data_IF_331330677567
#
_entry.id   IF_331330677567
#
_cell.length_a   1.000
_cell.length_b   1.000
_cell.length_c   1.000
_cell.angle_alpha   90.00
_cell.angle_beta   90.00
_cell.angle_gamma   90.00
#
_symmetry.space_group_name_H-M   'P 1'
#
loop_
_entity.id
_entity.type
_entity.pdbx_description
1 polymer ?
#
# COMPACT_ATOMS: atom_id res chain seq x y z
N UNK A 1 20.04 -39.50 -18.27
CA UNK A 1 19.34 -41.06 -18.40
C UNK A 1 18.50 -41.59 -18.51
N UNK A 2 17.80 -41.97 -19.83
CA UNK A 2 16.48 -42.49 -19.99
C UNK A 2 15.87 -43.76 -18.81
N UNK A 3 16.64 -44.63 -18.47
CA UNK A 3 16.52 -45.31 -17.48
C UNK A 3 16.86 -45.05 -15.95
N UNK A 4 17.13 -44.48 -15.76
CA UNK A 4 16.47 -43.40 -14.28
C UNK A 4 15.38 -42.59 -14.27
N UNK A 5 15.18 -41.78 -15.26
CA UNK A 5 13.62 -40.92 -15.24
C UNK A 5 12.43 -42.31 -15.37
N UNK A 6 12.75 -43.18 -15.65
CA UNK A 6 11.28 -44.39 -15.87
C UNK A 6 11.23 -44.97 -14.40
N UNK A 7 12.07 -45.49 -13.57
CA UNK A 7 12.54 -45.59 -12.22
C UNK A 7 11.96 -44.40 -10.97
N UNK A 8 12.03 -43.05 -11.38
CA UNK A 8 11.67 -41.79 -10.76
C UNK A 8 9.83 -42.03 -11.09
N UNK A 9 9.78 -41.55 -12.52
CA UNK A 9 8.17 -41.60 -13.10
C UNK A 9 7.35 -42.90 -12.28
N UNK A 10 8.03 -44.04 -12.15
CA UNK A 10 7.26 -45.06 -11.47
C UNK A 10 7.25 -44.79 -9.75
N UNK A 11 7.75 -44.10 -9.04
CA UNK A 11 7.73 -44.25 -7.70
C UNK A 11 7.24 -42.85 -6.91
N UNK A 12 7.08 -41.67 -8.17
CA UNK A 12 6.81 -40.46 -7.38
C UNK A 12 6.20 -39.90 -8.48
N UNK A 13 4.84 -39.45 -7.98
CA UNK A 13 3.59 -38.41 -8.71
C UNK A 13 3.41 -37.70 -8.08
N UNK A 14 4.41 -36.54 -8.29
CA UNK A 14 3.64 -34.90 -7.92
C UNK A 14 3.07 -34.03 -8.47
N UNK A 15 1.56 -33.83 -7.60
CA UNK A 15 1.17 -32.36 -8.19
C UNK A 15 1.49 -31.00 -7.58
N UNK A 16 2.25 -30.27 -8.25
CA UNK A 16 3.26 -29.65 -7.90
C UNK A 16 2.28 -28.56 -7.62
N UNK A 17 0.56 -28.18 -7.89
CA UNK A 17 0.37 -27.57 -7.72
C UNK A 17 -0.69 -27.19 -6.32
N UNK A 18 -0.46 -28.83 -5.52
CA UNK A 18 -0.77 -28.84 -3.90
C UNK A 18 0.25 -28.67 -3.13
N UNK A 19 1.56 -28.60 -3.92
CA UNK A 19 2.79 -28.17 -3.28
C UNK A 19 3.07 -27.24 -2.90
N UNK A 20 2.53 -26.02 -4.15
CA UNK A 20 2.86 -24.46 -3.99
C UNK A 20 1.91 -23.68 -3.64
N UNK A 21 0.99 -24.30 -3.52
CA UNK A 21 -1.05 -23.74 -3.13
C UNK A 21 -1.91 -24.29 -2.29
N UNK A 22 -1.89 -23.33 -1.38
CA UNK A 22 -2.37 -23.66 -0.15
C UNK A 22 -4.06 -23.98 -0.81
N UNK A 23 -4.72 -25.24 -0.29
CA UNK A 23 -6.25 -25.66 -0.60
C UNK A 23 -7.17 -25.25 0.08
N UNK A 24 -6.80 -24.43 1.49
CA UNK A 24 -7.50 -23.91 2.26
C UNK A 24 -6.74 -22.42 3.07
N UNK A 25 -6.57 -21.30 1.93
CA UNK A 25 -6.55 -20.28 2.80
C UNK A 25 -7.27 -19.69 3.46
N UNK A 26 -6.85 -18.94 4.80
CA UNK A 26 -8.16 -18.86 5.51
C UNK A 26 -7.95 -16.99 5.48
N UNK A 27 -8.79 -16.81 5.34
CA UNK A 27 -9.32 -15.29 5.73
C UNK A 27 -10.14 -15.26 6.79
N UNK A 28 -9.51 -13.72 7.69
CA UNK A 28 -10.38 -13.58 8.96
C UNK A 28 -10.51 -11.92 8.46
N UNK A 29 -12.04 -11.53 9.10
CA UNK A 29 -11.77 -10.18 9.00
C UNK A 29 -13.04 -9.61 10.32
N UNK A 30 -12.04 -8.72 11.09
CA UNK A 30 -13.44 -8.27 12.23
C UNK A 30 -13.14 -6.70 12.42
N UNK A 31 -14.53 -6.34 12.48
CA UNK A 31 -15.07 -4.52 11.85
C UNK A 31 -15.62 -4.79 13.62
N UNK A 32 -15.31 -3.26 14.46
CA UNK A 32 -16.47 -2.96 15.13
C UNK A 32 -16.45 -1.48 14.88
N UNK A 33 -17.60 -1.25 15.03
CA UNK A 33 -17.92 0.63 14.94
C UNK A 33 -18.82 1.17 16.14
N UNK A 34 -19.09 2.33 16.53
CA UNK A 34 -19.91 3.33 17.12
C UNK A 34 -19.82 4.51 16.43
N UNK A 35 -21.30 4.63 16.75
CA UNK A 35 -21.75 6.49 15.71
C UNK A 35 -22.54 6.50 16.83
N UNK A 36 -22.98 8.07 16.96
CA UNK A 36 -23.77 8.85 16.94
C UNK A 36 -24.03 10.30 16.47
N UNK A 37 -25.36 10.35 16.82
CA UNK A 37 -25.32 11.58 15.58
C UNK A 37 -26.55 13.04 16.93
N UNK A 38 -26.35 14.10 17.48
CA UNK A 38 -26.87 14.62 18.01
C UNK A 38 -26.76 16.13 17.22
N UNK A 39 -27.65 17.17 17.54
CA UNK A 39 -28.00 18.45 17.22
C UNK A 39 -26.35 19.32 16.74
N UNK A 40 -25.19 18.85 18.02
CA UNK A 40 -24.27 19.62 18.09
C UNK A 40 -23.20 19.16 17.28
N UNK A 41 -22.72 17.62 17.35
CA UNK A 41 -22.22 16.61 17.09
C UNK A 41 -22.72 15.02 16.78
N UNK A 42 -21.77 14.88 15.54
CA UNK A 42 -21.87 13.72 14.78
C UNK A 42 -20.21 13.24 15.25
N UNK A 43 -20.23 11.82 15.29
CA UNK A 43 -18.92 10.89 15.22
C UNK A 43 -19.36 9.69 14.69
N UNK A 44 -18.31 9.04 14.20
CA UNK A 44 -17.82 7.96 14.18
C UNK A 44 -16.73 7.01 14.53
N UNK A 45 -16.41 6.15 15.01
CA UNK A 45 -15.36 5.86 15.29
C UNK A 45 -15.53 3.98 14.74
N UNK A 46 -14.02 3.44 14.30
CA UNK A 46 -14.09 2.16 14.30
C UNK A 46 -13.02 2.04 13.66
N UNK A 47 -12.63 0.54 14.39
CA UNK A 47 -11.47 -0.17 14.49
C UNK A 47 -11.53 -1.80 13.33
N UNK A 48 -10.90 -2.16 12.51
CA UNK A 48 -10.80 -3.28 11.55
C UNK A 48 -9.52 -4.01 12.07
N UNK A 49 -9.74 -5.07 11.76
CA UNK A 49 -8.62 -5.98 11.82
C UNK A 49 -9.10 -7.12 10.79
N UNK A 50 -7.64 -7.44 10.12
CA UNK A 50 -7.89 -8.35 8.57
C UNK A 50 -6.70 -9.16 8.54
N UNK A 51 -6.82 -10.10 8.54
CA UNK A 51 -5.72 -11.36 8.29
C UNK A 51 -6.23 -11.91 7.25
N UNK A 52 -5.48 -12.70 6.31
CA UNK A 52 -5.28 -13.57 5.09
C UNK A 52 -4.29 -14.21 4.74
N UNK A 53 -4.35 -15.52 5.18
CA UNK A 53 -3.14 -16.31 4.22
C UNK A 53 -3.73 -16.58 2.44
N UNK A 54 -2.66 -16.39 2.18
CA UNK A 54 -2.39 -15.89 0.55
C UNK A 54 -2.61 -17.41 -0.57
N UNK A 55 -2.77 -17.52 -1.70
CA UNK A 55 -3.43 -19.30 -1.81
C UNK A 55 -1.84 -19.43 -2.59
N UNK A 56 -0.86 -18.79 -2.67
CA UNK A 56 0.20 -18.98 -2.80
C UNK A 56 0.96 -19.06 -1.17
N UNK A 57 1.82 -20.94 -1.42
CA UNK A 57 2.25 -20.69 0.04
C UNK A 57 3.44 -19.55 0.33
N UNK A 58 3.66 -19.37 1.66
CA UNK A 58 4.33 -18.36 2.02
C UNK A 58 4.08 -16.54 1.89
N UNK A 59 2.64 -17.09 1.28
CA UNK A 59 1.95 -15.38 1.30
C UNK A 59 1.52 -14.71 2.44
N UNK A 60 1.43 -13.92 3.23
CA UNK A 60 0.56 -13.45 4.18
C UNK A 60 0.15 -12.45 3.82
N UNK A 61 -1.07 -11.53 3.95
CA UNK A 61 -1.72 -10.30 4.29
C UNK A 61 -2.32 -9.91 5.62
N UNK A 62 -1.74 -8.95 6.47
CA UNK A 62 -2.28 -8.74 7.98
C UNK A 62 -2.41 -6.72 8.00
N UNK A 63 -3.84 -6.96 8.47
CA UNK A 63 -4.18 -5.23 8.20
C UNK A 63 -5.23 -4.78 9.39
N UNK A 64 -4.35 -3.97 9.98
CA UNK A 64 -5.25 -2.88 11.62
C UNK A 64 -5.32 -2.02 10.93
N UNK A 65 -6.66 -1.40 10.48
CA UNK A 65 -7.24 0.26 10.32
C UNK A 65 -8.39 0.59 11.76
N UNK A 66 -7.62 1.65 12.04
CA UNK A 66 -8.38 2.99 13.09
C UNK A 66 -9.16 3.85 12.14
N UNK A 67 -10.33 4.51 12.55
CA UNK A 67 -11.06 5.16 11.63
C UNK A 67 -11.62 6.33 12.71
N UNK A 68 -11.42 7.61 12.52
CA UNK A 68 -12.17 8.42 13.56
C UNK A 68 -12.60 9.47 12.61
N UNK A 69 -14.10 9.80 12.45
CA UNK A 69 -14.47 11.21 12.15
C UNK A 69 -15.20 11.56 12.98
N UNK A 70 -15.03 12.84 13.01
CA UNK A 70 -15.93 13.69 13.87
C UNK A 70 -16.03 15.18 13.35
N UNK A 71 -17.61 15.90 13.47
CA UNK A 71 -18.32 16.83 13.01
C UNK A 71 -19.24 17.58 14.61
N UNK A 72 -18.31 18.51 14.74
CA UNK A 72 -18.86 19.49 15.80
C UNK A 72 -19.57 20.97 15.31
N UNK A 73 -20.93 21.24 15.93
CA UNK A 73 -21.09 22.92 15.23
C UNK A 73 -20.60 23.08 17.23
N UNK A 74 -19.71 23.83 17.24
CA UNK A 74 -19.23 24.70 17.82
C UNK A 74 -19.76 25.96 18.70
N UNK A 75 -20.27 26.64 17.56
CA UNK A 75 -21.40 27.63 17.42
C UNK A 75 -22.41 28.15 16.62
N UNK A 76 -23.49 28.88 16.52
CA UNK A 76 -24.05 29.17 15.22
C UNK A 76 -23.26 29.19 13.81
N UNK A 77 -22.45 29.71 13.84
CA UNK A 77 -21.65 30.30 12.89
C UNK A 77 -20.28 29.82 12.72
N UNK A 78 -20.10 28.11 13.49
CA UNK A 78 -18.17 27.63 13.46
C UNK A 78 -18.90 26.14 13.49
N UNK A 79 -18.81 25.44 12.36
CA UNK A 79 -18.21 24.24 12.40
C UNK A 79 -16.72 23.45 12.18
N UNK A 80 -16.52 22.42 12.86
CA UNK A 80 -15.52 22.13 12.87
C UNK A 80 -15.56 20.64 12.49
N UNK A 81 -14.58 19.68 12.09
CA UNK A 81 -14.19 18.52 11.69
C UNK A 81 -13.06 18.17 11.34
N UNK A 82 -13.22 16.54 11.68
CA UNK A 82 -12.06 15.59 11.34
C UNK A 82 -12.40 14.60 10.74
N UNK A 83 -11.75 14.05 9.70
CA UNK A 83 -11.90 12.53 9.41
C UNK A 83 -10.69 12.13 9.19
N UNK A 84 -9.81 11.10 10.08
CA UNK A 84 -8.50 10.55 10.17
C UNK A 84 -8.75 8.77 10.20
N UNK A 85 -8.18 8.40 9.63
CA UNK A 85 -7.71 7.16 9.60
C UNK A 85 -6.38 6.74 9.78
N UNK A 86 -5.81 5.71 10.82
CA UNK A 86 -4.84 5.17 10.43
C UNK A 86 -4.75 3.79 9.88
N UNK A 87 -3.67 3.44 9.41
CA UNK A 87 -3.43 1.63 8.99
C UNK A 87 -2.05 1.50 9.18
N UNK A 88 -1.99 -0.20 9.71
CA UNK A 88 -0.86 -0.98 9.73
C UNK A 88 -0.78 -1.96 8.54
N UNK A 89 -0.12 -2.31 7.60
CA UNK A 89 -0.37 -3.13 7.21
C UNK A 89 1.06 -3.85 6.86
N UNK A 90 0.85 -5.76 6.90
CA UNK A 90 2.37 -6.50 6.65
C UNK A 90 2.01 -7.44 5.92
N UNK A 91 2.59 -7.28 4.83
CA UNK A 91 2.68 -8.12 3.83
C UNK A 91 4.09 -9.45 3.69
N UNK A 92 3.61 -10.62 3.33
CA UNK A 92 4.75 -11.41 3.26
C UNK A 92 4.25 -11.59 1.68
N UNK A 93 5.23 -12.06 1.05
CA UNK A 93 4.56 -12.19 -0.69
C UNK A 93 5.86 -13.26 -0.85
N UNK A 94 5.06 -14.13 -1.71
CA UNK A 94 5.64 -15.19 -2.18
C UNK A 94 6.50 -14.44 -3.61
N UNK A 95 7.52 -15.42 -3.76
CA UNK A 95 8.44 -15.16 -5.06
C UNK A 95 7.04 -15.14 -6.31
N UNK A 96 6.73 -14.22 -7.04
CA UNK A 96 5.90 -13.81 -8.40
C UNK A 96 6.78 -13.59 -9.73
N UNK A 97 8.57 -14.06 -9.80
CA UNK A 97 8.97 -14.14 -10.82
C UNK A 97 8.53 -15.12 -11.63
N UNK A 98 8.26 -14.64 -12.84
CA UNK A 98 7.69 -15.20 -14.17
C UNK A 98 8.53 -16.37 -14.87
N UNK A 99 9.77 -16.22 -14.88
CA UNK A 99 10.57 -17.48 -14.99
C UNK A 99 11.48 -18.00 -14.12
N UNK A 100 11.34 -17.56 -12.75
CA UNK A 100 12.15 -18.18 -11.51
C UNK A 100 11.13 -19.57 -11.27
N UNK A 101 11.86 -20.67 -11.43
CA UNK A 101 11.27 -22.14 -11.19
C UNK A 101 10.82 -22.24 -9.52
N UNK A 102 11.48 -21.35 -8.60
CA UNK A 102 10.81 -21.41 -7.04
C UNK A 102 10.33 -20.51 -6.83
N UNK A 103 9.42 -19.65 -8.11
CA UNK A 103 7.93 -19.19 -7.52
C UNK A 103 6.88 -19.84 -8.06
N UNK A 104 5.74 -20.09 -7.15
CA UNK A 104 5.09 -20.97 -6.85
C UNK A 104 4.31 -20.76 -8.36
N UNK A 105 3.98 -19.95 -8.95
CA UNK A 105 3.31 -19.97 -10.50
C UNK A 105 4.50 -20.58 -11.26
N UNK A 106 5.56 -20.60 -11.44
CA UNK A 106 5.93 -21.50 -12.30
C UNK A 106 6.31 -22.82 -12.13
N UNK A 107 6.44 -22.92 -10.37
CA UNK A 107 6.60 -24.15 -10.23
C UNK A 107 5.37 -25.02 -10.49
N UNK A 108 4.02 -24.33 -10.60
CA UNK A 108 2.93 -25.10 -10.63
C UNK A 108 2.90 -25.86 -12.24
N UNK A 109 3.72 -24.81 -12.99
CA UNK A 109 3.23 -25.20 -14.43
C UNK A 109 4.76 -26.02 -15.06
N UNK A 110 6.03 -25.56 -14.50
CA UNK A 110 7.43 -26.29 -15.60
C UNK A 110 8.43 -27.59 -14.39
N UNK A 111 7.66 -27.78 -13.19
CA UNK A 111 7.67 -28.96 -12.56
C UNK A 111 7.82 -29.92 -13.16
N UNK A 112 8.76 -30.96 -13.38
CA UNK A 112 8.31 -32.62 -13.59
C UNK A 112 7.68 -33.55 -12.42
N UNK A 113 6.40 -34.40 -12.64
CA UNK A 113 6.11 -34.91 -11.38
C UNK A 113 6.82 -35.81 -10.88
N UNK A 114 8.21 -36.52 -11.10
CA UNK A 114 8.86 -37.28 -10.60
C UNK A 114 10.01 -36.48 -10.17
N UNK A 115 9.96 -35.48 -9.84
CA UNK A 115 10.42 -33.97 -8.42
C UNK A 115 9.72 -34.53 -7.10
N UNK A 116 10.43 -34.86 -6.36
CA UNK A 116 9.89 -34.68 -4.84
C UNK A 116 10.28 -33.68 -4.19
N UNK A 117 9.79 -32.56 -3.52
CA UNK A 117 9.75 -31.57 -3.11
C UNK A 117 10.60 -32.17 -1.92
N UNK A 118 10.26 -33.43 -1.52
CA UNK A 118 10.57 -33.84 0.08
C UNK A 118 11.71 -35.10 0.16
N UNK A 119 12.21 -35.56 1.30
CA UNK A 119 13.16 -36.34 1.81
C UNK A 119 12.10 -37.38 2.15
N UNK A 120 12.55 -38.28 2.37
CA UNK A 120 11.73 -40.00 2.51
C UNK A 120 11.18 -39.99 4.29
N UNK A 121 11.87 -38.76 5.01
CA UNK A 121 10.95 -38.05 6.31
C UNK A 121 9.93 -37.22 6.51
N UNK A 122 10.14 -36.66 5.46
CA UNK A 122 9.01 -35.53 5.29
C UNK A 122 9.77 -34.06 5.20
N UNK A 123 11.27 -33.98 5.97
CA UNK A 123 11.42 -32.68 5.46
C UNK A 123 11.94 -32.66 4.22
N UNK A 124 11.89 -31.01 4.09
CA UNK A 124 12.22 -30.45 2.52
C UNK A 124 13.85 -30.94 1.97
N UNK A 125 13.44 -31.13 0.58
CA UNK A 125 14.66 -31.92 0.28
C UNK A 125 15.54 -31.01 -0.19
N UNK A 126 17.04 -30.54 -0.39
CA UNK A 126 17.50 -29.34 -0.49
C UNK A 126 18.72 -29.95 -1.99
N UNK A 127 18.99 -28.66 -2.01
CA UNK A 127 20.10 -28.73 -3.41
C UNK A 127 22.11 -29.11 -2.73
N UNK A 128 22.01 -28.49 -1.54
CA UNK A 128 22.88 -28.70 -0.24
C UNK A 128 23.19 -29.98 -0.21
N UNK A 129 22.66 -31.09 -0.23
CA UNK A 129 23.00 -32.56 0.33
C UNK A 129 22.85 -33.35 -1.14
N UNK A 130 22.34 -32.32 -1.66
CA UNK A 130 21.94 -33.69 -3.15
C UNK A 130 20.80 -34.60 -2.97
N UNK A 131 19.82 -34.19 -1.83
CA UNK A 131 18.44 -34.93 -1.43
C UNK A 131 17.25 -34.17 -2.72
N UNK A 132 17.38 -32.96 -3.37
CA UNK A 132 17.13 -32.37 -4.41
C UNK A 132 17.37 -32.64 -5.72
N UNK A 133 16.51 -33.64 -6.16
CA UNK A 133 17.23 -33.99 -7.93
C UNK A 133 16.21 -33.19 -8.98
N UNK A 134 15.55 -32.30 -9.06
CA UNK A 134 14.86 -31.74 -9.89
C UNK A 134 15.72 -30.51 -10.80
N UNK A 135 15.42 -30.22 -11.70
CA UNK A 135 15.88 -28.52 -12.09
C UNK A 135 15.70 -27.85 -11.43
N UNK A 136 16.60 -26.72 -11.34
CA UNK A 136 16.58 -25.11 -10.49
C UNK A 136 16.44 -25.71 -9.49
N UNK A 137 15.92 -24.88 -8.65
CA UNK A 137 15.92 -24.76 -7.02
C UNK A 137 14.56 -25.54 -6.70
N UNK A 138 14.73 -25.93 -5.39
CA UNK A 138 13.19 -26.41 -4.77
C UNK A 138 12.47 -25.69 -4.20
N UNK A 139 11.42 -25.39 -5.13
CA UNK A 139 10.45 -24.12 -4.23
C UNK A 139 10.37 -24.14 -2.73
N UNK A 140 9.95 -25.06 -1.98
CA UNK A 140 9.75 -25.10 -0.58
C UNK A 140 11.15 -24.61 -0.21
N UNK A 141 12.45 -25.02 -0.58
CA UNK A 141 14.08 -24.69 0.49
C UNK A 141 13.81 -23.10 0.00
N UNK A 142 13.49 -22.84 -1.51
CA UNK A 142 13.51 -21.25 -1.36
C UNK A 142 12.85 -20.44 -0.33
N UNK A 143 11.62 -21.06 -0.28
CA UNK A 143 10.48 -19.99 0.71
C UNK A 143 11.17 -20.35 2.11
N UNK A 144 11.83 -21.16 2.43
CA UNK A 144 12.00 -21.22 4.19
C UNK A 144 13.25 -20.33 4.50
N UNK A 145 14.55 -20.15 2.94
CA UNK A 145 15.22 -19.40 3.13
C UNK A 145 15.53 -18.18 2.95
N UNK A 146 14.32 -18.03 1.56
CA UNK A 146 14.19 -16.30 1.55
C UNK A 146 13.12 -15.40 2.35
N UNK A 147 13.15 -14.71 3.35
CA UNK A 147 12.21 -13.39 3.73
C UNK A 147 12.14 -12.81 2.81
N UNK A 148 10.69 -11.91 2.45
CA UNK A 148 10.66 -10.35 2.47
C UNK A 148 9.17 -10.15 3.00
N UNK A 149 9.78 -9.52 3.70
CA UNK A 149 8.26 -8.60 4.34
C UNK A 149 7.99 -7.08 4.05
N UNK A 150 6.99 -6.94 3.73
CA UNK A 150 7.24 -5.47 3.77
C UNK A 150 6.03 -4.74 4.69
N UNK A 151 6.03 -3.66 5.61
CA UNK A 151 5.38 -3.13 6.11
C UNK A 151 4.62 -1.55 5.85
N UNK A 152 3.67 -1.60 5.89
CA UNK A 152 3.34 -0.42 5.71
C UNK A 152 2.53 0.68 6.82
N UNK A 153 2.83 1.89 7.27
CA UNK A 153 2.13 2.77 8.18
C UNK A 153 1.92 3.90 7.16
N UNK A 154 0.33 4.35 7.58
CA UNK A 154 -0.49 5.43 6.77
C UNK A 154 -1.37 5.64 7.64
N UNK A 155 -1.18 7.28 7.81
CA UNK A 155 -2.15 8.39 8.32
C UNK A 155 -2.54 9.22 7.34
N UNK A 156 -4.09 9.33 7.05
CA UNK A 156 -4.50 10.62 6.57
C UNK A 156 -5.19 10.73 7.28
N UNK A 157 -5.78 12.07 7.19
CA UNK A 157 -5.92 13.06 8.09
C UNK A 157 -6.72 14.05 7.52
N UNK A 158 -7.90 14.58 7.42
CA UNK A 158 -8.29 16.03 7.21
C UNK A 158 -9.20 16.47 8.15
N UNK A 159 -8.44 17.91 8.38
CA UNK A 159 -9.09 18.71 9.36
C UNK A 159 -9.94 19.51 8.35
N UNK A 160 -11.08 20.45 8.84
CA UNK A 160 -11.78 21.27 8.21
C UNK A 160 -12.60 22.60 9.33
N UNK A 161 -12.14 23.93 9.67
CA UNK A 161 -12.87 24.74 9.71
C UNK A 161 -14.29 25.69 9.29
N UNK A 162 -15.18 25.33 9.01
CA UNK A 162 -16.27 26.20 8.32
C UNK A 162 -17.04 27.05 9.06
N UNK A 163 -16.78 28.60 8.08
CA UNK A 163 -17.58 29.58 9.33
C UNK A 163 -18.82 29.72 8.18
N UNK A 164 -19.79 30.23 8.89
CA UNK A 164 -21.19 31.07 8.13
C UNK A 164 -21.01 32.42 9.00
N UNK A 165 -20.55 33.68 8.52
CA UNK A 165 -20.55 34.87 9.19
C UNK A 165 -21.87 35.34 9.08
N UNK A 166 -22.41 35.09 8.00
CA UNK A 166 -23.87 35.98 7.38
C UNK A 166 -24.59 34.39 6.81
N UNK A 167 -25.94 34.83 7.16
CA UNK A 167 -26.73 34.13 5.87
C UNK A 167 -26.58 34.00 4.80
N UNK A 168 -26.32 32.57 4.05
CA UNK A 168 -26.02 32.00 2.15
C UNK A 168 -24.25 32.26 2.62
N UNK A 169 -23.80 32.82 2.95
CA UNK A 169 -21.93 32.99 2.82
C UNK A 169 -21.74 31.71 3.78
N UNK A 170 -20.91 30.79 3.70
CA UNK A 170 -19.57 29.83 3.59
C UNK A 170 -18.49 30.37 3.58
N UNK A 171 -17.84 30.08 4.40
CA UNK A 171 -15.76 29.91 4.02
C UNK A 171 -15.47 29.06 4.88
N UNK A 172 -15.05 28.21 3.96
CA UNK A 172 -14.50 26.46 4.61
C UNK A 172 -12.92 26.59 4.35
N UNK A 173 -12.22 26.30 5.48
CA UNK A 173 -10.54 26.08 5.18
C UNK A 173 -10.31 24.45 5.78
N UNK A 174 -9.76 23.91 4.88
CA UNK A 174 -9.62 22.47 4.56
C UNK A 174 -8.09 22.04 4.89
N UNK A 175 -7.44 21.05 5.70
CA UNK A 175 -6.23 20.75 5.54
C UNK A 175 -6.26 19.25 5.56
N UNK A 176 -5.38 18.46 4.77
CA UNK A 176 -5.37 17.49 4.35
C UNK A 176 -3.87 16.87 4.67
N UNK A 177 -3.42 15.95 5.39
CA UNK A 177 -2.45 15.23 5.04
C UNK A 177 -2.63 13.64 4.79
N UNK A 178 -1.80 13.57 4.06
CA UNK A 178 -1.68 11.79 3.78
C UNK A 178 -0.11 11.47 4.00
N UNK A 179 0.19 10.46 5.18
CA UNK A 179 1.37 10.12 5.00
C UNK A 179 1.57 8.59 5.35
N UNK A 180 2.88 8.21 4.59
CA UNK A 180 2.68 6.87 4.18
C UNK A 180 4.16 6.74 4.68
N UNK A 181 4.39 5.92 5.54
CA UNK A 181 5.79 5.00 5.72
C UNK A 181 5.80 3.50 5.12
N UNK A 182 6.87 3.18 4.17
CA UNK A 182 6.70 1.62 3.69
C UNK A 182 8.31 0.73 3.87
N UNK A 183 8.68 -0.11 4.63
CA UNK A 183 9.46 -0.39 5.13
C UNK A 183 9.89 -1.74 4.13
N UNK A 184 10.77 -2.20 3.91
CA UNK A 184 11.12 -3.93 3.19
C UNK A 184 11.91 -4.13 4.32
N UNK A 185 11.69 -5.40 4.54
CA UNK A 185 12.76 -6.44 5.08
C UNK A 185 13.46 -7.60 4.15
N UNK A 186 14.27 -8.01 3.81
CA UNK A 186 14.95 -8.78 2.83
C UNK A 186 15.93 -9.96 3.84
N UNK A 187 15.73 -11.06 3.41
CA UNK A 187 16.85 -11.46 3.94
C UNK A 187 17.01 -13.11 2.75
N UNK A 188 18.18 -13.84 2.45
CA UNK A 188 18.34 -14.68 1.62
C UNK A 188 19.26 -15.58 2.98
N UNK A 189 19.03 -16.53 3.39
CA UNK A 189 20.30 -17.26 4.37
C UNK A 189 21.48 -17.97 3.96
N UNK A 190 22.48 -18.06 4.70
CA UNK A 190 23.97 -18.38 3.97
C UNK A 190 23.94 -20.15 3.68
N UNK A 191 23.07 -20.74 5.23
CA UNK A 191 22.66 -22.57 4.85
C UNK A 191 21.93 -22.68 3.66
N UNK A 192 21.49 -21.90 2.35
CA UNK A 192 20.59 -21.83 1.28
C UNK A 192 21.93 -22.20 0.50
N UNK A 193 21.33 -23.35 -0.25
CA UNK A 193 22.58 -24.23 -0.78
C UNK A 193 23.14 -22.81 -2.22
N UNK A 194 22.25 -22.11 -3.24
CA UNK A 194 22.85 -21.06 -3.86
C UNK A 194 23.28 -20.05 -3.25
N UNK A 195 23.57 -19.78 -2.29
CA UNK A 195 24.07 -18.57 -1.68
C UNK A 195 25.88 -19.14 -1.31
N UNK A 196 26.13 -20.84 -1.67
CA UNK A 196 27.04 -21.00 -0.86
C UNK A 196 28.02 -20.28 0.33
N UNK A 197 27.28 -20.21 1.09
CA UNK A 197 27.37 -19.73 3.06
C UNK A 197 27.82 -18.12 2.68
N UNK A 198 26.99 -17.27 1.70
CA UNK A 198 27.37 -16.06 2.07
C UNK A 198 25.90 -15.64 1.77
N UNK A 199 25.08 -15.08 2.60
CA UNK A 199 23.74 -14.65 2.66
C UNK A 199 23.56 -13.50 2.40
N UNK A 200 22.39 -12.74 2.14
CA UNK A 200 22.10 -11.58 1.83
C UNK A 200 21.24 -10.94 2.91
N UNK A 201 20.98 -9.62 3.60
CA UNK A 201 20.45 -8.37 4.47
C UNK A 201 19.93 -7.49 3.68
N UNK A 202 18.51 -7.43 3.11
CA UNK A 202 18.25 -6.04 2.61
C UNK A 202 17.66 -5.44 3.72
N UNK A 203 17.04 -3.52 3.81
CA UNK A 203 16.43 -2.99 4.08
C UNK A 203 15.83 -1.86 3.49
N UNK A 204 14.69 -1.61 3.23
CA UNK A 204 14.74 -0.42 2.56
C UNK A 204 13.63 0.42 3.53
N UNK A 205 13.31 1.45 2.96
CA UNK A 205 12.65 2.58 3.95
C UNK A 205 11.93 3.64 2.91
N UNK A 206 10.42 4.10 2.76
CA UNK A 206 10.52 4.84 1.81
C UNK A 206 9.06 5.53 2.31
N UNK A 207 9.13 7.16 2.25
CA UNK A 207 8.21 8.05 3.29
C UNK A 207 7.40 8.90 1.82
N UNK A 208 6.22 8.42 2.10
CA UNK A 208 5.63 10.04 1.27
C UNK A 208 4.72 11.06 1.83
N UNK A 209 4.98 12.14 1.79
CA UNK A 209 4.01 12.92 2.54
C UNK A 209 3.12 13.90 1.65
N UNK A 210 2.04 13.78 1.58
CA UNK A 210 1.52 14.40 0.95
C UNK A 210 0.28 16.01 1.55
N UNK A 211 0.59 17.03 1.55
CA UNK A 211 -0.08 17.79 2.61
C UNK A 211 -0.84 18.94 1.46
N UNK A 212 -2.18 18.93 1.69
CA UNK A 212 -3.17 19.40 1.02
C UNK A 212 -3.85 20.92 1.79
N UNK A 213 -3.96 21.70 1.47
CA UNK A 213 -4.60 22.99 1.83
C UNK A 213 -5.69 23.59 0.82
N UNK A 214 -7.25 23.19 1.27
CA UNK A 214 -8.22 24.10 0.34
C UNK A 214 -9.18 25.00 0.98
N UNK A 215 -9.08 26.26 0.41
CA UNK A 215 -10.12 27.22 1.10
C UNK A 215 -10.97 27.65 0.10
N UNK A 216 -12.13 28.01 0.42
CA UNK A 216 -13.26 27.94 -0.13
C UNK A 216 -14.36 28.84 0.59
N UNK A 217 -15.23 29.67 -0.55
CA UNK A 217 -15.94 30.78 -0.10
C UNK A 217 -17.10 30.62 -1.13
N UNK A 218 -18.18 30.25 -0.34
CA UNK A 218 -19.65 29.62 -1.18
C UNK A 218 -20.50 30.50 -0.52
N UNK A 219 -21.40 31.54 -1.85
CA UNK A 219 -22.40 32.00 -1.23
C UNK A 219 -23.57 31.42 -2.04
N UNK A 220 -24.71 31.17 -1.28
CA UNK A 220 -26.01 30.63 -2.12
C UNK A 220 -27.47 31.13 -2.23
N UNK A 221 -28.15 31.68 -2.60
CA UNK A 221 -29.30 32.30 -3.04
C UNK A 221 -30.40 32.20 -3.35
N UNK A 222 -31.65 32.72 -3.05
CA UNK A 222 -32.76 32.28 -3.83
C UNK A 222 -33.62 34.05 -4.01
N UNK A 223 -33.46 34.18 -5.17
CA UNK A 223 -34.33 35.71 -5.39
C UNK A 223 -35.76 34.92 -6.14
N UNK A 224 -36.75 35.43 -5.38
CA UNK A 224 -38.19 35.38 -6.06
C UNK A 224 -38.68 34.15 -6.20
N UNK A 225 -38.00 33.06 -5.00
CA UNK A 225 -38.69 32.18 -5.00
C UNK A 225 -37.92 30.97 -5.84
N UNK A 226 -37.83 31.13 -6.88
CA UNK A 226 -37.60 30.94 -8.46
C UNK A 226 -36.14 30.91 -9.30
N UNK A 227 -35.58 31.82 -8.76
CA UNK A 227 -34.23 32.02 -8.74
C UNK A 227 -32.96 31.50 -8.29
N UNK A 228 -32.80 30.07 -8.25
CA UNK A 228 -31.29 29.79 -7.41
C UNK A 228 -29.92 29.86 -7.66
N UNK A 229 -29.34 30.42 -6.87
CA UNK A 229 -27.78 30.78 -7.43
C UNK A 229 -27.05 30.39 -6.57
N UNK A 230 -25.94 29.56 -6.84
CA UNK A 230 -24.77 29.21 -5.80
C UNK A 230 -23.21 29.60 -6.42
N UNK A 231 -22.90 29.85 -6.06
CA UNK A 231 -21.58 30.98 -6.37
C UNK A 231 -20.37 29.94 -5.34
N UNK A 232 -18.92 29.44 -5.81
CA UNK A 232 -18.19 29.25 -5.73
C UNK A 232 -16.80 29.90 -6.12
N UNK A 233 -15.93 30.21 -4.76
CA UNK A 233 -14.66 30.26 -5.19
C UNK A 233 -13.70 29.57 -4.45
N UNK A 234 -12.42 29.16 -4.85
CA UNK A 234 -11.43 28.28 -3.92
C UNK A 234 -10.16 28.75 -4.41
N UNK A 235 -9.49 28.20 -3.51
CA UNK A 235 -7.72 28.00 -4.06
C UNK A 235 -7.27 26.72 -3.31
N UNK A 236 -6.29 26.45 -3.61
CA UNK A 236 -5.72 24.72 -3.02
C UNK A 236 -4.48 24.50 -3.67
N UNK A 237 -3.90 24.46 -2.45
CA UNK A 237 -2.35 24.03 -2.43
C UNK A 237 -2.06 22.68 -2.05
N UNK A 238 -0.92 22.15 -3.20
CA UNK A 238 -0.38 20.69 -2.77
C UNK A 238 1.07 20.44 -2.48
N UNK A 239 1.36 20.06 -1.33
CA UNK A 239 2.94 19.99 -1.51
C UNK A 239 3.40 17.80 -1.17
N UNK A 240 4.02 17.79 -1.90
CA UNK A 240 4.04 16.55 -2.42
C UNK A 240 5.29 16.15 -1.91
N UNK A 241 6.19 15.24 -1.06
CA UNK A 241 7.24 14.72 -0.71
C UNK A 241 7.56 13.52 -0.79
N UNK A 242 8.07 12.44 -1.40
CA UNK A 242 9.02 11.24 -1.91
C UNK A 242 10.12 10.99 -1.15
N UNK A 243 10.92 10.60 -0.46
CA UNK A 243 12.09 10.08 -0.09
C UNK A 243 12.08 8.56 0.53
N UNK A 244 13.10 7.72 0.32
CA UNK A 244 12.95 6.40 0.61
C UNK A 244 14.83 6.25 -0.07
N UNK A 245 15.49 4.87 0.94
CA UNK A 245 15.85 4.23 0.80
C UNK A 245 15.89 2.78 0.81
N UNK A 246 17.07 2.31 -0.32
CA UNK A 246 16.98 0.75 -0.39
C UNK A 246 19.10 0.46 -0.18
N UNK A 247 19.35 -0.83 0.74
CA UNK A 247 20.85 -0.94 0.96
C UNK A 247 20.26 -2.50 1.09
N UNK A 248 21.21 -3.65 0.23
CA UNK A 248 21.74 -4.54 0.50
C UNK A 248 23.06 -4.90 0.49
N UNK A 249 23.29 -6.39 1.92
CA UNK A 249 24.78 -5.93 2.51
C UNK A 249 24.61 -7.86 2.17
N UNK A 250 25.64 -7.98 1.71
CA UNK A 250 25.98 -9.80 1.55
C UNK A 250 27.17 -10.00 2.50
N UNK A 251 27.58 -11.64 2.19
CA UNK A 251 28.14 -12.20 3.35
C UNK A 251 28.20 -12.41 4.39
N UNK A 252 27.04 -12.20 5.00
CA UNK A 252 26.44 -12.94 5.83
C UNK A 252 26.69 -14.29 6.29
N UNK A 253 27.47 -14.80 7.24
CA UNK A 253 28.26 -16.61 7.71
C UNK A 253 27.34 -16.93 8.40
N UNK A 254 26.00 -16.80 9.21
CA UNK A 254 25.49 -17.20 9.97
C UNK A 254 23.98 -16.86 9.88
N UNK A 255 22.90 -17.32 9.31
CA UNK A 255 21.47 -17.38 9.23
C UNK A 255 20.55 -16.54 9.92
N UNK A 256 21.29 -16.67 11.48
CA UNK A 256 20.58 -15.66 12.73
C UNK A 256 21.80 -14.01 12.76
N UNK A 257 22.36 -14.04 11.40
CA UNK A 257 22.63 -12.94 11.24
C UNK A 257 21.93 -12.04 9.93
N UNK A 258 20.53 -11.36 10.52
CA UNK A 258 19.82 -10.55 10.09
C UNK A 258 20.37 -9.33 9.97
N UNK A 259 20.84 -8.75 10.25
CA UNK A 259 21.46 -7.09 10.28
C UNK A 259 22.14 -7.14 9.02
N UNK A 260 22.35 -5.36 8.22
CA UNK A 260 22.74 -4.67 7.46
C UNK A 260 24.57 -4.77 7.66
N UNK A 261 24.81 -4.66 9.16
CA UNK A 261 26.13 -4.70 9.66
C UNK A 261 26.88 -6.08 9.50
N UNK A 262 25.98 -6.57 9.76
CA UNK A 262 26.70 -8.61 9.92
C UNK A 262 27.38 -8.79 8.22
N UNK A 263 26.71 -8.04 7.27
CA UNK A 263 27.10 -8.04 5.82
C UNK A 263 28.65 -7.63 5.53
N UNK A 264 29.29 -8.64 5.17
CA UNK A 264 30.76 -8.11 4.64
C UNK A 264 30.95 -6.96 3.74
N UNK A 265 30.11 -6.87 3.08
CA UNK A 265 29.90 -5.67 1.77
C UNK A 265 28.76 -5.53 1.72
N UNK A 266 28.02 -4.27 1.14
CA UNK A 266 27.45 -3.58 0.61
C UNK A 266 27.26 -4.12 -1.10
N UNK A 267 25.95 -5.00 -1.62
CA UNK A 267 25.58 -5.05 -2.82
C UNK A 267 24.96 -4.46 -3.58
N UNK A 268 24.05 -3.46 -2.99
CA UNK A 268 22.86 -2.61 -3.46
C UNK A 268 22.56 -1.62 -3.04
N UNK A 269 22.99 -0.22 -3.13
CA UNK A 269 22.16 1.03 -2.69
C UNK A 269 22.10 1.62 -3.83
N UNK A 270 20.89 2.33 -2.84
CA UNK A 270 20.17 3.17 -3.87
C UNK A 270 19.12 4.48 -2.82
N UNK A 271 18.98 5.29 -2.96
CA UNK A 271 18.17 6.22 -2.84
C UNK A 271 17.77 7.53 -3.40
N UNK A 272 16.41 7.95 -3.11
CA UNK A 272 15.53 8.57 -4.34
C UNK A 272 14.69 9.66 -3.18
N UNK A 273 14.70 10.80 -3.83
CA UNK A 273 13.95 11.99 -3.32
C UNK A 273 13.30 12.81 -4.43
N UNK A 274 12.03 12.96 -4.34
CA UNK A 274 10.92 13.25 -5.22
C UNK A 274 10.23 14.84 -4.66
N UNK A 275 10.08 15.61 -4.98
CA UNK A 275 9.21 17.34 -4.95
C UNK A 275 8.24 17.69 -5.80
N UNK A 276 7.02 17.92 -4.96
CA UNK A 276 6.08 18.79 -6.15
C UNK A 276 5.32 19.93 -5.35
N UNK A 277 4.99 21.16 -6.00
CA UNK A 277 4.09 21.76 -5.43
C UNK A 277 3.03 22.02 -6.43
N UNK A 278 1.96 22.23 -6.20
CA UNK A 278 0.90 22.65 -7.33
C UNK A 278 -0.18 23.83 -6.18
N UNK A 279 -0.49 24.99 -7.12
CA UNK A 279 -1.00 25.59 -6.75
C UNK A 279 -2.38 26.36 -7.52
N UNK A 280 -3.39 26.25 -7.30
CA UNK A 280 -4.53 26.36 -8.07
C UNK A 280 -5.89 27.47 -7.39
N UNK A 281 -6.17 27.94 -8.40
CA UNK A 281 -7.59 28.48 -8.32
C UNK A 281 -8.76 28.45 -9.28
N UNK A 282 -9.83 28.23 -8.32
CA UNK A 282 -10.72 27.75 -9.02
C UNK A 282 -12.61 28.32 -8.99
N UNK A 283 -13.39 28.95 -9.68
CA UNK A 283 -14.63 29.29 -9.56
C UNK A 283 -15.34 28.39 -10.56
N UNK A 284 -17.14 28.29 -9.56
CA UNK A 284 -17.82 27.39 -10.18
C UNK A 284 -19.03 28.61 -9.64
N UNK A 285 -20.09 28.84 -10.71
CA UNK A 285 -21.13 29.23 -10.98
C UNK A 285 -22.52 28.37 -11.02
N UNK A 286 -23.60 28.17 -10.39
CA UNK A 286 -24.81 27.19 -10.87
C UNK A 286 -25.88 28.32 -10.88
N UNK A 287 -27.12 27.95 -11.61
CA UNK A 287 -28.08 28.64 -11.77
C UNK A 287 -29.22 27.64 -12.06
N UNK A 288 -30.03 27.96 -11.51
CA UNK A 288 -31.60 27.64 -11.70
C UNK A 288 -32.62 27.94 -11.44
N UNK A 289 -33.64 28.13 -12.69
CA UNK A 289 -35.01 28.39 -12.67
C UNK A 289 -36.03 27.65 -12.45
N UNK A 290 -37.28 28.07 -12.06
CA UNK A 290 -37.88 27.32 -11.27
C UNK A 290 -38.07 25.93 -11.14
N UNK A 291 -36.40 25.51 -10.47
CA UNK A 291 -36.52 23.83 -10.62
C UNK A 291 -36.48 22.99 -12.33
N UNK A 292 -36.55 24.00 -12.93
CA UNK A 292 -36.32 23.53 -14.36
C UNK A 292 -35.54 23.58 -15.16
N UNK A 293 -34.70 24.75 -15.29
CA UNK A 293 -34.03 25.33 -16.38
C UNK A 293 -32.53 25.03 -15.17
N UNK A 294 -31.40 24.46 -15.60
CA UNK A 294 -29.81 24.38 -14.91
C UNK A 294 -29.17 24.76 -15.64
N UNK A 295 -28.06 25.83 -15.54
CA UNK A 295 -26.51 26.09 -16.09
C UNK A 295 -25.89 26.30 -14.54
N UNK A 296 -24.51 25.64 -15.08
CA UNK A 296 -23.81 25.73 -14.53
C UNK A 296 -22.49 25.96 -15.21
N UNK A 297 -21.33 26.66 -14.32
CA UNK A 297 -19.86 27.25 -15.60
C UNK A 297 -18.61 26.79 -14.31
N UNK A 298 -18.11 26.83 -14.72
CA UNK A 298 -16.59 26.28 -14.08
C UNK A 298 -15.80 26.67 -14.77
N UNK A 299 -14.58 26.99 -13.82
CA UNK A 299 -13.52 27.81 -14.60
C UNK A 299 -12.32 27.13 -13.32
N UNK A 300 -11.00 26.83 -13.87
CA UNK A 300 -9.61 26.33 -12.80
C UNK A 300 -8.39 26.71 -13.97
N UNK A 301 -7.60 27.10 -13.05
CA UNK A 301 -5.85 27.37 -13.17
C UNK A 301 -5.37 26.93 -12.30
N UNK A 302 -4.21 26.21 -12.86
CA UNK A 302 -3.54 25.71 -12.00
C UNK A 302 -1.74 26.09 -12.62
N UNK A 303 -1.11 26.37 -11.45
CA UNK A 303 0.53 26.17 -11.24
C UNK A 303 1.15 24.99 -10.91
N UNK A 304 2.29 24.11 -11.68
CA UNK A 304 2.49 23.44 -11.20
C UNK A 304 4.16 23.68 -10.70
N UNK A 305 4.73 23.43 -9.67
CA UNK A 305 6.39 23.80 -9.83
C UNK A 305 7.45 22.81 -10.46
N UNK A 306 6.54 21.63 -11.12
CA UNK A 306 7.51 21.15 -12.43
C UNK A 306 8.23 21.70 -13.52
N UNK A 307 6.94 22.69 -13.68
CA UNK A 307 7.63 23.67 -14.62
C UNK A 307 8.32 24.96 -14.62
N UNK A 308 9.09 25.00 -15.56
CA UNK A 308 9.93 26.32 -15.49
C UNK A 308 8.95 27.76 -15.35
N UNK A 309 9.63 29.00 -15.02
CA UNK A 309 8.80 29.91 -14.69
C UNK A 309 7.64 30.49 -15.36
N UNK A 310 8.24 30.38 -16.83
CA UNK A 310 6.96 31.33 -17.62
C UNK A 310 6.20 30.20 -18.40
N UNK A 311 6.11 28.80 -17.93
CA UNK A 311 4.86 27.95 -18.28
C UNK A 311 4.34 27.25 -17.40
N UNK A 312 4.28 28.02 -15.93
CA UNK A 312 3.97 26.85 -14.96
C UNK A 312 2.34 26.87 -14.28
N UNK A 313 1.72 27.83 -15.44
CA UNK A 313 0.22 28.44 -15.05
C UNK A 313 -0.39 27.80 -16.48
N UNK A 314 -1.79 26.95 -16.26
CA UNK A 314 -2.57 26.29 -17.22
C UNK A 314 -3.81 26.44 -16.81
N UNK A 315 -5.04 27.03 -17.48
CA UNK A 315 -6.43 26.71 -17.42
C UNK A 315 -7.25 25.83 -18.02
#
# INVERSE_FOLDING_TARGET
>A
DAGQNYALLSQTDVNWLDVVFNDRALLQSYDLSVSSATEKMNYYVSGSFYDQDGIAQGSTFRRYNIRANADVRASRWLRLGTNTMAVYEQVQQAEDGEYALYSPISASRFMLPYWNPYREDGTVASESDGSWKGTGQNPLEWMENNRQINKKYKVLTTLFAEITPIENLTIRSQFGADFTNSTAFMQSMPSYAPNDGSGAAGRAAYNTLNLTITNTITYRTTIDNDHSLNFLVGQEGVDYRYEGFQVITQGQTNDFLTTLSSGSRASTWSDVTDAYSFLSFFARGEYSYDNRYYADFSVRTDASSRFGKSGRWAA
#
